data_IF_647616566879
#
_entry.id   IF_647616566879
#
_cell.length_a   1.000
_cell.length_b   1.000
_cell.length_c   1.000
_cell.angle_alpha   90.00
_cell.angle_beta   90.00
_cell.angle_gamma   90.00
#
_symmetry.space_group_name_H-M   'P 1'
#
loop_
_entity.id
_entity.type
_entity.pdbx_description
1 polymer ?
#
# COMPACT_ATOMS: atom_id res chain seq x y z
N UNK A 1 -26.31 12.95 -1.05
CA UNK A 1 -25.50 13.97 -0.45
C UNK A 1 -23.91 13.67 -0.52
N UNK A 2 -23.51 14.38 -1.18
CA UNK A 2 -21.93 14.17 -1.12
C UNK A 2 -21.08 15.30 0.03
N UNK A 3 -20.98 15.00 1.29
CA UNK A 3 -20.21 15.61 2.01
C UNK A 3 -18.94 16.51 1.07
N UNK A 4 -19.08 17.87 1.35
CA UNK A 4 -18.18 18.74 1.06
C UNK A 4 -16.92 17.53 1.30
N UNK A 5 -15.95 17.55 0.14
CA UNK A 5 -14.48 17.41 0.56
C UNK A 5 -14.00 18.00 0.94
N UNK A 6 -13.66 16.83 1.98
CA UNK A 6 -12.77 16.94 3.17
C UNK A 6 -11.25 17.39 2.81
N UNK A 7 -11.16 18.93 2.47
CA UNK A 7 -9.57 19.36 2.33
C UNK A 7 -9.03 18.90 3.65
N UNK A 8 -8.04 17.86 3.67
CA UNK A 8 -7.80 17.52 4.77
C UNK A 8 -7.00 19.14 4.55
N UNK A 9 -6.42 19.59 6.13
CA UNK A 9 -5.45 20.63 5.94
C UNK A 9 -4.30 19.54 5.67
N UNK A 10 -3.49 20.79 5.08
CA UNK A 10 -1.74 20.27 3.83
C UNK A 10 -1.29 18.96 4.76
N UNK A 11 -1.51 17.88 3.82
CA UNK A 11 -1.47 16.44 4.05
C UNK A 11 0.18 16.26 4.10
N UNK A 12 0.62 15.26 5.73
CA UNK A 12 1.99 15.17 5.60
C UNK A 12 2.06 13.81 5.74
N UNK A 13 2.69 13.23 4.30
CA UNK A 13 3.35 12.06 4.16
C UNK A 13 4.35 11.44 4.97
N UNK A 14 4.19 10.54 5.46
CA UNK A 14 4.82 9.77 6.33
C UNK A 14 5.89 8.81 5.57
N UNK A 15 6.94 8.64 5.05
CA UNK A 15 7.63 8.15 4.50
C UNK A 15 9.21 8.47 3.96
N UNK A 16 10.16 7.58 4.09
CA UNK A 16 11.51 7.81 3.39
C UNK A 16 12.03 7.39 2.24
N UNK A 17 10.65 6.52 2.13
CA UNK A 17 11.53 5.64 0.41
C UNK A 17 10.89 6.33 -0.86
N UNK A 18 11.86 7.35 -1.73
CA UNK A 18 12.04 7.65 -2.25
C UNK A 18 11.04 7.69 -3.83
N UNK A 19 11.04 6.67 -3.96
CA UNK A 19 10.17 5.89 -4.87
C UNK A 19 8.49 6.01 -4.59
N UNK A 20 8.08 5.85 -3.13
CA UNK A 20 6.83 5.96 -2.73
C UNK A 20 6.33 7.60 -3.18
N UNK A 21 7.35 8.33 -2.77
CA UNK A 21 7.67 9.61 -2.56
C UNK A 21 7.28 10.51 -4.20
N UNK A 22 7.57 9.72 -5.15
CA UNK A 22 7.96 9.69 -6.65
C UNK A 22 6.42 9.89 -6.95
N UNK A 23 5.80 8.24 -6.34
CA UNK A 23 4.64 8.29 -7.02
C UNK A 23 3.46 8.68 -6.68
N UNK A 24 3.60 9.08 -4.83
CA UNK A 24 2.63 10.06 -4.51
C UNK A 24 2.70 11.34 -5.61
N UNK A 25 3.93 12.02 -5.72
CA UNK A 25 3.79 13.32 -6.15
C UNK A 25 3.01 13.32 -7.80
N UNK A 26 3.52 12.06 -8.35
CA UNK A 26 2.55 11.81 -9.37
C UNK A 26 1.51 11.01 -9.80
N UNK A 27 0.67 11.19 -8.03
CA UNK A 27 -0.68 10.93 -8.32
C UNK A 27 -1.41 12.27 -7.95
N UNK A 28 -0.70 13.29 -7.91
CA UNK A 28 -1.32 14.34 -7.67
C UNK A 28 -2.09 15.08 -6.00
N UNK A 29 -1.19 13.92 -5.27
CA UNK A 29 -1.00 14.42 -3.93
C UNK A 29 -0.60 15.64 -3.45
N UNK A 30 -1.42 16.48 -3.07
CA UNK A 30 -0.05 17.30 -2.60
C UNK A 30 -0.22 17.67 -1.35
N UNK A 31 1.25 17.01 -0.67
CA UNK A 31 1.34 16.75 0.65
C UNK A 31 3.00 17.29 0.87
N UNK A 32 2.93 17.68 2.28
CA UNK A 32 4.42 17.69 2.72
C UNK A 32 5.29 16.48 3.22
N UNK A 33 6.25 16.33 3.11
CA UNK A 33 7.23 15.37 3.69
C UNK A 33 7.22 15.21 5.01
N UNK A 34 6.68 14.25 5.83
CA UNK A 34 6.80 14.29 7.35
C UNK A 34 8.24 13.17 7.53
N UNK A 35 9.41 13.76 7.41
CA UNK A 35 10.80 12.96 7.47
C UNK A 35 10.79 12.32 8.73
N UNK A 36 11.47 10.93 9.26
CA UNK A 36 11.75 10.52 10.44
C UNK A 36 10.93 9.87 11.60
N UNK A 37 9.78 9.63 10.80
CA UNK A 37 8.77 8.90 11.86
C UNK A 37 9.09 7.49 11.30
N UNK A 38 9.78 6.68 12.37
CA UNK A 38 9.94 5.14 12.25
C UNK A 38 8.80 4.92 12.71
N UNK A 39 7.91 4.25 12.58
CA UNK A 39 6.55 4.20 13.13
C UNK A 39 6.57 2.26 13.16
N UNK A 40 6.69 2.01 14.50
CA UNK A 40 6.59 0.71 14.70
C UNK A 40 5.06 -0.26 14.39
N UNK A 41 5.57 -1.07 13.38
CA UNK A 41 4.21 -2.03 12.88
C UNK A 41 4.02 -2.95 13.97
N UNK A 42 2.62 -3.12 14.16
CA UNK A 42 1.91 -4.51 14.82
C UNK A 42 2.46 -5.67 14.26
N UNK A 43 2.52 -7.05 15.00
CA UNK A 43 2.18 -7.73 14.29
C UNK A 43 0.50 -8.21 14.51
N UNK A 44 -0.45 -7.75 13.61
CA UNK A 44 -1.43 -8.30 13.15
C UNK A 44 -1.95 -7.86 11.97
N UNK A 45 -3.20 -8.36 11.61
CA UNK A 45 -3.66 -8.43 10.21
C UNK A 45 -3.44 -6.71 9.47
N UNK A 46 -3.39 -6.44 8.72
CA UNK A 46 -3.48 -5.45 7.68
C UNK A 46 -4.09 -3.91 8.05
N UNK A 47 -5.33 -4.41 8.49
CA UNK A 47 -6.14 -3.44 8.58
C UNK A 47 -5.96 -3.02 10.46
N UNK A 48 -5.22 -3.81 11.32
CA UNK A 48 -4.98 -3.20 12.46
C UNK A 48 -3.69 -2.42 12.28
N UNK A 49 -2.17 -3.12 11.10
CA UNK A 49 -1.25 -2.22 10.93
C UNK A 49 -1.49 -1.08 10.41
N UNK A 50 -2.66 -0.44 9.50
CA UNK A 50 -2.64 0.90 9.07
C UNK A 50 -3.07 1.24 9.96
N UNK A 51 -4.19 0.96 11.08
CA UNK A 51 -4.80 1.36 11.65
C UNK A 51 -4.14 2.31 13.19
N UNK A 52 -3.56 1.47 13.88
CA UNK A 52 -2.21 1.94 14.94
C UNK A 52 -1.18 2.52 14.53
N UNK A 53 -0.78 2.30 12.98
CA UNK A 53 0.07 3.23 12.50
C UNK A 53 -0.06 4.54 12.25
N UNK A 54 -1.53 4.57 12.28
CA UNK A 54 -2.53 6.13 11.76
C UNK A 54 -2.27 6.38 14.02
N UNK A 55 -2.59 6.00 14.53
CA UNK A 55 -3.32 6.16 16.10
C UNK A 55 -1.57 6.63 16.56
N UNK A 56 -0.51 6.57 16.00
CA UNK A 56 1.22 6.49 16.42
C UNK A 56 1.78 7.57 15.65
N UNK A 57 0.97 7.61 14.34
CA UNK A 57 1.63 9.07 13.75
C UNK A 57 1.06 10.31 14.34
N UNK A 58 -0.21 10.11 14.77
CA UNK A 58 -1.20 11.10 15.06
C UNK A 58 -2.02 12.01 14.08
N UNK A 59 -2.22 13.41 14.78
CA UNK A 59 -3.39 13.86 13.53
C UNK A 59 -2.55 14.26 12.69
N UNK A 60 -3.56 14.54 11.20
CA UNK A 60 -3.33 15.10 9.85
C UNK A 60 -1.25 14.78 9.11
N UNK A 61 -1.14 13.28 9.96
CA UNK A 61 -0.55 12.68 9.17
C UNK A 61 -0.94 11.27 8.34
N UNK A 62 -0.54 11.35 6.80
CA UNK A 62 -1.16 10.11 5.98
C UNK A 62 -0.02 8.89 6.43
N UNK A 63 -0.08 7.94 6.64
CA UNK A 63 0.72 6.75 6.60
C UNK A 63 0.51 6.22 5.75
N UNK A 64 0.83 5.07 5.13
CA UNK A 64 0.70 4.20 4.21
C UNK A 64 1.19 2.63 4.42
N UNK A 65 0.75 1.44 4.19
CA UNK A 65 0.81 0.38 4.94
C UNK A 65 0.70 -0.71 2.81
N UNK A 66 1.64 -1.39 2.76
CA UNK A 66 1.88 -2.42 1.80
C UNK A 66 1.71 -4.04 1.45
N UNK A 67 1.10 -4.54 1.25
CA UNK A 67 0.94 -6.34 1.33
C UNK A 67 0.99 -6.41 0.23
N UNK A 68 1.47 -8.14 0.19
CA UNK A 68 0.63 -9.15 -0.68
C UNK A 68 0.04 -10.29 0.02
N UNK A 69 -1.14 -10.58 -0.32
CA UNK A 69 -2.10 -11.53 0.03
C UNK A 69 -1.54 -12.89 -0.99
N UNK A 70 -1.00 -14.24 -0.40
CA UNK A 70 -0.79 -14.90 -1.59
C UNK A 70 -1.86 -16.37 -0.83
N UNK A 71 -2.29 -16.88 -1.51
CA UNK A 71 -3.53 -17.71 -1.39
C UNK A 71 -4.07 -17.56 0.06
N UNK A 72 -4.53 -16.17 0.14
CA UNK A 72 -5.64 -16.21 1.28
C UNK A 72 -4.54 -15.48 2.42
N UNK A 73 -3.17 -16.24 2.37
CA UNK A 73 -2.20 -15.25 3.91
C UNK A 73 -1.42 -14.09 3.48
N UNK A 74 -1.45 -13.07 4.36
CA UNK A 74 -0.70 -11.78 4.57
C UNK A 74 0.27 -12.35 4.08
N UNK A 75 1.41 -12.14 3.47
CA UNK A 75 2.56 -12.12 3.25
C UNK A 75 3.78 -10.70 3.98
N UNK A 76 3.85 -10.70 5.08
CA UNK A 76 5.04 -9.62 5.53
C UNK A 76 6.20 -10.04 5.13
N UNK A 77 7.27 -9.25 5.09
CA UNK A 77 8.07 -9.07 4.46
C UNK A 77 8.57 -9.82 3.04
N UNK A 78 7.22 -9.41 2.26
CA UNK A 78 7.59 -10.22 1.00
C UNK A 78 8.86 -9.97 0.03
N UNK A 79 9.50 -8.57 0.37
CA UNK A 79 11.10 -8.29 -0.19
C UNK A 79 12.03 -9.53 0.07
N UNK A 80 11.65 -10.12 1.61
CA UNK A 80 12.60 -11.72 1.39
C UNK A 80 11.87 -12.93 1.35
N UNK A 81 10.56 -12.84 1.01
CA UNK A 81 9.80 -14.27 0.50
C UNK A 81 9.65 -14.25 -1.00
N UNK A 82 10.48 -13.18 -2.04
CA UNK A 82 10.18 -12.98 -3.33
C UNK A 82 10.78 -14.72 -3.42
N UNK A 83 11.89 -14.87 -3.40
CA UNK A 83 12.62 -16.29 -3.98
C UNK A 83 11.19 -17.39 -3.47
N UNK A 84 10.35 -17.81 -2.58
CA UNK A 84 9.74 -18.91 -1.77
C UNK A 84 8.84 -18.54 -2.70
N UNK A 85 8.15 -17.51 -3.42
CA UNK A 85 6.75 -16.59 -4.42
C UNK A 85 6.70 -17.25 -5.71
N UNK A 86 8.34 -17.01 -6.07
CA UNK A 86 8.78 -17.63 -7.78
C UNK A 86 8.69 -18.97 -7.61
N UNK A 87 8.59 -19.64 -6.45
CA UNK A 87 8.55 -21.33 -6.86
C UNK A 87 7.20 -21.85 -7.02
N UNK A 88 6.24 -20.89 -6.58
CA UNK A 88 4.85 -21.42 -6.17
C UNK A 88 4.24 -21.77 -7.72
N UNK A 89 3.98 -23.15 -8.12
CA UNK A 89 2.86 -23.46 -9.50
C UNK A 89 0.99 -22.30 -9.05
N UNK A 90 1.19 -20.99 -9.98
CA UNK A 90 -0.34 -20.45 -10.10
C UNK A 90 -0.37 -20.01 -8.97
N UNK A 91 0.08 -19.09 -8.23
CA UNK A 91 0.00 -18.89 -6.66
C UNK A 91 -1.42 -17.72 -6.70
N UNK A 92 -2.50 -17.63 -6.04
CA UNK A 92 -3.34 -16.57 -6.01
C UNK A 92 -2.73 -15.10 -5.38
N UNK A 93 -2.65 -14.28 -6.31
CA UNK A 93 -1.77 -13.15 -5.57
C UNK A 93 -2.79 -11.50 -5.54
N UNK A 94 -2.76 -10.90 -4.26
CA UNK A 94 -3.56 -9.64 -4.35
C UNK A 94 -2.39 -8.88 -3.87
N UNK A 95 -2.52 -7.76 -4.42
CA UNK A 95 -1.59 -6.43 -3.72
C UNK A 95 -2.40 -5.41 -3.31
N UNK A 96 -2.58 -5.46 -2.16
CA UNK A 96 -3.02 -4.34 -1.00
C UNK A 96 -2.22 -3.20 -1.13
N UNK A 97 -2.80 -2.13 -1.17
CA UNK A 97 -2.67 -0.91 -0.56
C UNK A 97 -3.09 0.05 0.57
N UNK A 98 -3.13 0.15 1.76
CA UNK A 98 -3.54 0.88 2.35
C UNK A 98 -3.16 2.37 2.89
N UNK A 99 -4.11 3.70 3.10
CA UNK A 99 -3.65 4.53 3.41
C UNK A 99 -4.60 5.30 4.51
N UNK A 100 -3.97 5.60 5.60
CA UNK A 100 -4.74 5.83 6.61
C UNK A 100 -4.49 7.34 6.83
N UNK A 101 -5.54 7.85 7.55
CA UNK A 101 -5.23 9.37 8.39
C UNK A 101 -5.80 9.85 9.54
N UNK A 102 -5.63 10.24 10.50
CA UNK A 102 -6.55 11.06 11.61
C UNK A 102 -6.65 12.10 11.46
N UNK A 103 -7.87 12.61 11.81
CA UNK A 103 -8.14 13.81 12.04
C UNK A 103 -9.28 14.11 12.32
N UNK A 104 -9.54 14.95 13.19
CA UNK A 104 -10.93 15.43 13.88
C UNK A 104 -11.35 14.32 14.95
N UNK A 105 -10.58 13.49 15.42
CA UNK A 105 -10.76 12.65 16.61
C UNK A 105 -11.62 11.36 15.82
N UNK A 106 -11.27 10.91 14.56
CA UNK A 106 -11.28 10.08 13.98
C UNK A 106 -10.11 9.63 12.96
N UNK A 107 -10.04 8.48 12.20
CA UNK A 107 -8.86 7.59 11.64
C UNK A 107 -9.98 7.25 10.54
N UNK A 108 -9.43 7.88 9.50
CA UNK A 108 -10.28 7.23 7.64
C UNK A 108 -8.89 6.43 6.78
N UNK A 109 -9.60 5.14 6.87
CA UNK A 109 -8.88 4.34 6.09
C UNK A 109 -9.42 3.80 4.18
N UNK A 110 -8.74 4.08 3.63
CA UNK A 110 -8.65 4.63 2.32
C UNK A 110 -7.89 3.15 1.29
N UNK A 111 -8.12 1.99 0.65
CA UNK A 111 -7.70 0.73 0.39
C UNK A 111 -7.38 0.90 -1.11
N UNK A 112 -6.66 0.25 -1.51
CA UNK A 112 -6.36 0.23 -3.39
C UNK A 112 -6.21 -1.45 -3.07
N UNK A 113 -6.54 -2.08 -3.96
CA UNK A 113 -6.50 -3.63 -4.40
C UNK A 113 -6.21 -4.08 -6.09
N UNK A 114 -5.52 -4.99 -6.25
CA UNK A 114 -5.56 -5.67 -8.15
C UNK A 114 -4.68 -7.23 -7.12
N UNK A 115 -5.33 -7.91 -8.19
CA UNK A 115 -5.16 -9.06 -8.54
C UNK A 115 -3.96 -9.40 -9.22
N UNK A 116 -3.20 -10.25 -8.91
CA UNK A 116 -2.23 -10.54 -9.32
C UNK A 116 -1.54 -11.74 -10.07
N UNK A 117 -0.83 -11.87 -11.20
CA UNK A 117 0.02 -13.23 -11.37
C UNK A 117 1.30 -13.20 -12.00
N UNK A 118 1.97 -14.18 -11.22
CA UNK A 118 3.42 -14.38 -11.78
C UNK A 118 3.61 -14.25 -13.03
N UNK A 119 4.83 -13.23 -13.30
CA UNK A 119 5.41 -13.10 -14.41
C UNK A 119 5.57 -14.49 -15.72
N UNK A 120 5.71 -14.96 -16.59
CA UNK A 120 5.79 -16.24 -17.09
C UNK A 120 7.60 -16.15 -16.68
N UNK A 121 8.16 -17.33 -16.29
CA UNK A 121 9.56 -17.90 -15.97
C UNK A 121 9.97 -16.76 -14.76
N UNK A 122 9.47 -16.74 -13.95
CA UNK A 122 9.41 -15.68 -12.85
C UNK A 122 10.66 -16.35 -12.05
N UNK A 123 10.72 -17.77 -12.03
CA UNK A 123 11.84 -17.90 -11.33
C UNK A 123 13.26 -17.36 -12.50
N UNK A 124 13.37 -17.22 -12.73
CA UNK A 124 14.91 -16.93 -13.75
C UNK A 124 14.67 -15.57 -14.03
N UNK A 125 13.86 -14.92 -14.00
CA UNK A 125 13.77 -13.53 -13.70
C UNK A 125 14.64 -12.96 -12.60
N UNK A 126 15.84 -12.37 -13.15
CA UNK A 126 16.96 -11.39 -12.41
C UNK A 126 16.27 -9.96 -12.16
N UNK A 127 15.57 -9.60 -11.10
CA UNK A 127 15.50 -8.09 -11.03
C UNK A 127 16.52 -7.03 -11.06
N UNK A 128 16.08 -6.36 -12.17
CA UNK A 128 16.93 -4.99 -12.48
C UNK A 128 17.52 -4.38 -11.25
N UNK A 129 18.64 -3.83 -11.69
CA UNK A 129 19.35 -2.78 -10.24
C UNK A 129 18.28 -1.88 -9.71
N UNK A 130 17.21 -0.76 -10.57
CA UNK A 130 16.58 -0.12 -10.46
C UNK A 130 15.14 -0.23 -10.42
N UNK A 131 15.07 -1.98 -10.04
CA UNK A 131 13.62 -2.32 -9.95
C UNK A 131 13.16 -1.89 -8.50
N UNK A 132 11.67 -2.46 -8.07
CA UNK A 132 11.62 -1.77 -6.60
C UNK A 132 10.71 -3.02 -6.14
N UNK A 133 10.96 -3.50 -5.09
CA UNK A 133 10.06 -4.28 -4.22
C UNK A 133 9.90 -5.47 -5.45
N UNK A 134 8.53 -6.27 -5.22
CA UNK A 134 7.98 -7.47 -6.16
C UNK A 134 7.72 -7.41 -7.86
N UNK A 135 7.82 -5.39 -8.05
CA UNK A 135 7.02 -4.95 -9.57
C UNK A 135 8.03 -5.85 -10.64
N UNK A 136 9.69 -6.56 -10.65
CA UNK A 136 9.68 -7.60 -11.47
C UNK A 136 9.41 -9.02 -11.87
N UNK A 137 7.83 -9.36 -10.70
CA UNK A 137 7.53 -10.30 -10.77
C UNK A 137 6.12 -10.80 -10.80
N UNK A 138 5.36 -9.35 -11.09
CA UNK A 138 3.94 -9.39 -10.82
C UNK A 138 3.15 -9.29 -12.07
N UNK A 139 2.52 -9.70 -12.44
CA UNK A 139 1.52 -9.03 -13.82
C UNK A 139 0.13 -8.71 -13.33
N UNK A 140 -0.51 -7.40 -13.38
CA UNK A 140 -1.30 -7.29 -12.77
C UNK A 140 -2.86 -7.92 -14.10
N UNK A 141 -3.79 -8.17 -13.27
CA UNK A 141 -4.99 -9.17 -13.53
C UNK A 141 -6.07 -7.90 -13.83
N UNK A 142 -6.66 -7.79 -14.76
CA UNK A 142 -7.90 -7.01 -14.95
C UNK A 142 -8.63 -7.65 -15.82
N UNK A 143 -10.07 -7.86 -15.17
CA UNK A 143 -11.37 -7.95 -15.89
C UNK A 143 -10.83 -9.87 -16.36
N UNK A 144 -10.28 -10.65 -15.38
CA UNK A 144 -9.54 -12.12 -15.32
C UNK A 144 -8.79 -12.09 -16.56
N UNK A 145 -8.13 -10.89 -16.84
CA UNK A 145 -7.23 -11.17 -17.74
C UNK A 145 -5.39 -10.76 -17.82
N UNK A 146 -4.36 -11.82 -17.53
CA UNK A 146 -3.44 -10.85 -17.48
C UNK A 146 -3.08 -9.86 -17.78
N UNK A 147 -2.54 -8.90 -17.53
CA UNK A 147 -1.66 -8.11 -18.54
C UNK A 147 0.21 -8.74 -18.62
N UNK A 148 -0.01 -9.11 -20.19
CA UNK A 148 1.42 -9.77 -20.04
C UNK A 148 2.75 -8.75 -19.87
N UNK A 149 3.04 -8.10 -19.07
CA UNK A 149 3.94 -7.14 -18.50
C UNK A 149 3.93 -6.89 -17.22
N UNK A 150 5.04 -6.60 -16.46
CA UNK A 150 5.32 -6.96 -15.09
C UNK A 150 5.25 -5.09 -14.56
N UNK A 151 4.86 -5.34 -13.29
CA UNK A 151 4.40 -4.07 -12.96
C UNK A 151 6.01 -2.92 -13.11
N UNK A 152 6.85 -3.31 -13.34
CA UNK A 152 8.39 -2.89 -13.42
C UNK A 152 8.48 -2.30 -15.39
N UNK A 153 7.93 -3.53 -15.99
CA UNK A 153 7.71 -2.67 -17.36
C UNK A 153 7.05 -2.07 -17.73
N UNK A 154 5.73 -2.22 -16.50
CA UNK A 154 4.39 -1.29 -17.03
C UNK A 154 5.07 0.48 -16.52
N UNK A 155 5.62 0.08 -15.52
CA UNK A 155 6.52 1.67 -15.23
C UNK A 155 7.17 2.78 -16.34
N UNK A 156 8.03 1.32 -16.86
CA UNK A 156 8.83 2.07 -17.62
C UNK A 156 8.50 2.37 -19.22
N UNK A 157 7.14 2.02 -19.07
CA UNK A 157 6.09 2.80 -20.31
C UNK A 157 5.61 3.43 -20.06
N UNK A 158 5.29 4.40 -18.11
CA UNK A 158 4.60 5.07 -17.79
C UNK A 158 3.22 4.77 -18.20
N UNK A 159 3.00 3.32 -17.52
CA UNK A 159 1.49 2.84 -17.73
C UNK A 159 1.59 1.81 -16.49
N UNK A 160 2.60 1.98 -15.25
CA UNK A 160 1.88 1.03 -13.81
C UNK A 160 1.13 2.00 -13.24
N UNK A 161 0.92 3.23 -13.16
CA UNK A 161 -0.53 3.98 -12.38
C UNK A 161 -1.69 3.59 -12.92
N UNK A 162 -2.21 2.83 -14.29
CA UNK A 162 -3.43 2.83 -14.37
C UNK A 162 -3.98 0.81 -13.39
N UNK A 163 -2.83 0.66 -12.91
CA UNK A 163 -2.91 -1.00 -12.13
C UNK A 163 -2.65 -0.44 -10.43
N UNK A 164 -1.75 0.99 -10.61
CA UNK A 164 -1.08 0.69 -9.19
C UNK A 164 -2.55 1.06 -8.01
N UNK A 165 -2.14 -0.02 -7.11
CA UNK A 165 -3.38 -0.14 -6.04
C UNK A 165 -2.87 1.14 -4.90
N UNK A 166 -1.67 1.43 -5.09
CA UNK A 166 -1.54 3.07 -4.03
C UNK A 166 -2.29 4.31 -5.03
N UNK A 167 -1.91 3.92 -6.22
CA UNK A 167 -2.95 5.02 -7.15
C UNK A 167 -4.41 5.39 -6.74
N UNK A 168 -4.97 4.11 -6.80
CA UNK A 168 -6.16 3.55 -6.42
C UNK A 168 -6.97 4.38 -5.45
N UNK A 169 -5.75 3.95 -4.10
CA UNK A 169 -5.87 4.34 -2.59
C UNK A 169 -5.95 5.77 -2.65
N UNK A 170 -4.92 6.53 -3.06
CA UNK A 170 -4.97 7.93 -3.08
C UNK A 170 -6.31 8.53 -4.30
N UNK A 171 -7.05 7.64 -5.37
CA UNK A 171 -7.89 8.07 -5.64
C UNK A 171 -9.09 8.33 -5.04
N UNK A 172 -9.12 7.32 -4.07
CA UNK A 172 -10.20 7.06 -2.83
C UNK A 172 -10.04 8.04 -2.10
N UNK A 173 -8.77 8.55 -1.43
CA UNK A 173 -8.59 9.51 -0.64
C UNK A 173 -9.20 11.10 -1.11
N UNK A 174 -8.29 11.35 -2.37
CA UNK A 174 -8.97 12.67 -3.25
C UNK A 174 -10.39 12.48 -3.57
N UNK A 175 -11.34 11.71 -3.13
CA UNK A 175 -12.62 11.75 -3.63
C UNK A 175 -13.22 11.22 -2.53
N UNK A 176 -12.80 11.55 -1.02
CA UNK A 176 -13.65 11.52 0.04
C UNK A 176 -14.32 9.89 0.34
N UNK A 177 -13.77 8.50 -0.49
CA UNK A 177 -14.35 7.57 -0.52
C UNK A 177 -13.24 6.65 0.57
N UNK A 178 -13.68 6.49 2.07
CA UNK A 178 -13.10 5.88 2.77
C UNK A 178 -13.60 4.54 2.61
N UNK A 179 -12.89 3.19 3.14
CA UNK A 179 -12.99 2.49 3.53
C UNK A 179 -13.54 1.95 4.70
N UNK A 180 -13.21 2.72 5.95
CA UNK A 180 -13.89 2.55 7.12
C UNK A 180 -13.22 4.49 7.72
N UNK A 181 -14.58 4.71 8.56
CA UNK A 181 -14.27 5.68 9.16
C UNK A 181 -14.72 5.32 10.64
N UNK A 182 -13.35 5.38 11.62
CA UNK A 182 -13.27 5.15 12.90
C UNK A 182 -12.87 6.04 14.39
N UNK A 183 -13.71 5.80 15.51
CA UNK A 183 -13.19 6.99 16.20
C UNK A 183 -11.81 6.82 16.53
N UNK A 184 -10.94 7.72 17.06
CA UNK A 184 -9.84 7.65 17.72
C UNK A 184 -9.80 7.03 18.95
N UNK A 185 -10.40 7.59 19.87
CA UNK A 185 -10.70 6.93 21.18
C UNK A 185 -11.60 6.05 21.71
N UNK A 186 -11.93 5.38 20.60
CA UNK A 186 -12.64 3.80 20.38
C UNK A 186 -11.67 2.67 20.19
N UNK A 187 -10.50 2.93 19.63
CA UNK A 187 -9.60 2.20 19.57
C UNK A 187 -8.58 1.93 20.69
N UNK A 188 -8.93 0.48 21.38
CA UNK A 188 -7.67 0.16 22.50
C UNK A 188 -6.57 0.17 22.25
N UNK A 189 -5.44 0.32 23.24
CA UNK A 189 -3.72 0.46 23.10
C UNK A 189 -3.88 -0.75 22.75
N UNK A 190 -2.43 -0.92 21.52
CA UNK A 190 -1.88 -2.24 21.24
C UNK A 190 -1.35 -3.05 22.47
N UNK A 191 -1.78 -4.49 22.63
CA UNK A 191 -0.91 -5.25 23.65
C UNK A 191 -0.64 -6.39 23.52
N UNK A 192 -0.40 -6.45 21.92
CA UNK A 192 -0.02 -7.20 21.17
C UNK A 192 1.69 -6.84 21.04
N UNK A 193 2.20 -8.30 20.09
CA UNK A 193 3.89 -8.19 19.89
C UNK A 193 4.02 -7.26 18.34
N UNK A 194 5.06 -6.79 18.29
CA UNK A 194 5.24 -5.35 17.29
C UNK A 194 6.09 -6.61 16.04
N UNK A 195 6.16 -6.36 14.93
CA UNK A 195 6.64 -7.17 13.91
C UNK A 195 8.00 -6.93 14.28
N UNK A 196 9.20 -7.58 14.06
CA UNK A 196 10.92 -7.55 14.28
C UNK A 196 11.67 -7.05 15.68
N UNK A 197 10.20 -6.92 16.90
CA UNK A 197 10.91 -7.39 18.34
C UNK A 197 11.79 -8.17 19.12
#
# INVERSE_FOLDING_TARGET
MREKIMLHKAIKLTTSNLNKIEEFKRFGLSFEIAEGLDLKEVDSSIDDVILYKAIDAGDNLLVEDTVLVVNGEEVVDIRWKIEELKKQDNPDIKWITSLAIKDEGFIYIYRGEIKCALAKNASDIMAPEDSFGFDPYLCPILNEVVIDKTFYDLNKEGLKDNYSPRKMAVNQLNNGLFLAKIKSDSVQKWTGNYQHN
#
